data_IF_030701671520
#
_entry.id   IF_030701671520
#
_cell.length_a   1.000
_cell.length_b   1.000
_cell.length_c   1.000
_cell.angle_alpha   90.00
_cell.angle_beta   90.00
_cell.angle_gamma   90.00
#
_symmetry.space_group_name_H-M   'P 1'
#
loop_
_entity.id
_entity.type
_entity.pdbx_description
1 polymer ?
#
# COMPACT_ATOMS: atom_id res chain seq x y z
N UNK A 1 -11.44 -33.09 -0.48
CA UNK A 1 -10.78 -31.76 0.60
C UNK A 1 -11.58 -30.65 0.28
N UNK A 2 -11.90 -29.70 0.82
CA UNK A 2 -12.94 -28.51 0.38
C UNK A 2 -11.77 -27.20 -0.13
N UNK A 3 -12.28 -26.07 -0.81
CA UNK A 3 -11.42 -24.86 -1.20
C UNK A 3 -10.78 -24.82 -0.07
N UNK A 4 -11.73 -24.68 1.39
CA UNK A 4 -10.90 -24.36 2.67
C UNK A 4 -9.73 -25.18 2.82
N UNK A 5 -9.92 -26.23 2.98
CA UNK A 5 -8.77 -26.73 3.65
C UNK A 5 -7.78 -26.83 2.66
N UNK A 6 -8.07 -27.27 1.47
CA UNK A 6 -6.55 -26.69 0.41
C UNK A 6 -6.13 -25.35 0.69
N UNK A 7 -6.52 -24.26 0.86
CA UNK A 7 -6.09 -23.42 1.42
C UNK A 7 -5.50 -22.87 2.70
N UNK A 8 -5.74 -24.10 3.77
CA UNK A 8 -5.08 -23.79 4.73
C UNK A 8 -4.18 -24.47 4.81
N UNK A 9 -3.90 -25.76 4.04
CA UNK A 9 -2.78 -26.60 3.57
C UNK A 9 -1.57 -25.95 2.85
N UNK A 10 -2.30 -25.02 1.48
CA UNK A 10 -1.21 -24.44 0.96
C UNK A 10 -0.66 -23.46 1.84
N UNK A 11 -1.13 -22.72 2.25
CA UNK A 11 -0.57 -21.49 3.23
C UNK A 11 -0.42 -21.59 4.70
N UNK A 12 -0.46 -23.42 5.31
CA UNK A 12 -0.22 -23.28 6.84
C UNK A 12 -0.68 -21.98 7.73
N UNK A 13 -2.22 -22.08 7.29
CA UNK A 13 -2.22 -21.04 8.39
C UNK A 13 -4.25 -21.38 9.10
N UNK A 14 -4.20 -21.14 10.41
CA UNK A 14 -5.83 -21.07 10.77
C UNK A 14 -6.65 -20.46 9.60
N UNK A 15 -7.70 -21.55 9.13
CA UNK A 15 -8.54 -20.89 8.11
C UNK A 15 -9.52 -19.43 8.85
N UNK A 16 -9.60 -18.76 10.44
CA UNK A 16 -9.96 -17.36 10.85
C UNK A 16 -9.05 -16.49 9.55
N UNK A 17 -7.88 -16.94 9.35
CA UNK A 17 -6.91 -15.66 9.11
C UNK A 17 -7.35 -15.79 7.32
N UNK A 18 -8.30 -16.63 6.81
CA UNK A 18 -8.28 -16.84 5.44
C UNK A 18 -9.89 -16.14 4.72
N UNK A 19 -9.56 -14.47 3.69
CA UNK A 19 -11.01 -14.53 3.07
C UNK A 19 -10.47 -15.03 2.28
N UNK A 20 -11.71 -15.68 1.60
CA UNK A 20 -12.21 -16.06 0.14
C UNK A 20 -12.69 -14.82 -0.59
N UNK A 21 -11.75 -14.85 -2.32
CA UNK A 21 -11.91 -13.93 -2.66
C UNK A 21 -12.53 -14.27 -4.25
N UNK A 22 -13.25 -13.91 -5.29
CA UNK A 22 -13.46 -13.77 -6.44
C UNK A 22 -13.56 -12.92 -7.19
N UNK A 23 -12.61 -12.23 -8.08
CA UNK A 23 -12.47 -11.15 -8.64
C UNK A 23 -11.84 -11.37 -9.91
N UNK A 24 -12.15 -10.46 -11.24
CA UNK A 24 -11.41 -10.61 -12.20
C UNK A 24 -10.28 -9.38 -12.43
N UNK A 25 -8.98 -10.29 -13.08
CA UNK A 25 -7.72 -9.41 -12.96
C UNK A 25 -8.00 -8.43 -14.24
N UNK A 26 -7.60 -7.39 -14.04
CA UNK A 26 -7.57 -6.46 -14.84
C UNK A 26 -6.25 -5.79 -15.97
N UNK A 27 -5.66 -6.70 -15.50
CA UNK A 27 -4.23 -6.60 -16.62
C UNK A 27 -3.79 -8.30 -17.22
N UNK A 28 -5.00 -8.73 -17.28
CA UNK A 28 -4.66 -10.36 -17.92
C UNK A 28 -5.85 -10.38 -18.49
N UNK A 29 -6.44 -9.84 -19.84
CA UNK A 29 -7.41 -10.41 -20.28
C UNK A 29 -8.80 -10.25 -19.63
N UNK A 30 -8.95 -9.59 -18.63
CA UNK A 30 -10.11 -9.91 -17.39
C UNK A 30 -10.35 -11.29 -16.52
N UNK A 31 -9.46 -12.14 -17.16
CA UNK A 31 -9.11 -13.11 -16.22
C UNK A 31 -9.59 -13.52 -14.50
N UNK A 32 -10.76 -14.46 -14.60
CA UNK A 32 -11.46 -14.63 -13.46
C UNK A 32 -10.17 -15.21 -12.48
N UNK A 33 -10.11 -14.79 -10.82
CA UNK A 33 -9.35 -15.38 -10.26
C UNK A 33 -9.84 -16.12 -8.85
N UNK A 34 -10.13 -17.14 -8.44
CA UNK A 34 -10.72 -17.84 -7.19
C UNK A 34 -9.83 -18.07 -6.06
N UNK A 35 -9.92 -17.86 -5.15
CA UNK A 35 -9.29 -18.65 -3.93
C UNK A 35 -9.45 -17.83 -2.20
N UNK A 36 -8.28 -17.60 -1.89
CA UNK A 36 -8.17 -17.13 -0.39
C UNK A 36 -6.96 -16.38 0.26
N UNK A 37 -6.77 -14.85 0.73
CA UNK A 37 -6.75 -13.93 1.06
C UNK A 37 -5.82 -14.33 2.49
N UNK A 38 -4.66 -14.14 2.58
CA UNK A 38 -4.00 -14.90 3.92
C UNK A 38 -3.86 -13.16 4.76
N UNK A 39 -4.46 -12.76 5.81
CA UNK A 39 -4.62 -11.76 7.05
C UNK A 39 -3.39 -12.49 8.04
N UNK A 40 -2.84 -13.08 7.92
CA UNK A 40 -2.38 -13.86 9.16
C UNK A 40 -0.67 -12.93 9.14
N UNK A 41 -0.82 -11.77 10.09
CA UNK A 41 0.24 -10.51 10.65
C UNK A 41 1.62 -10.98 10.41
N UNK A 42 2.25 -12.04 9.42
CA UNK A 42 3.67 -12.42 9.43
C UNK A 42 4.23 -12.44 8.11
N UNK A 43 4.72 -13.38 7.66
CA UNK A 43 5.68 -13.48 6.34
C UNK A 43 4.55 -13.79 5.20
N UNK A 44 3.03 -14.19 5.53
CA UNK A 44 2.21 -14.64 5.05
C UNK A 44 1.27 -13.43 4.50
N UNK A 45 1.60 -12.58 5.04
CA UNK A 45 0.19 -10.97 5.80
C UNK A 45 -0.11 -10.62 4.02
N UNK A 46 -1.56 -11.36 3.30
CA UNK A 46 -1.62 -10.79 2.04
C UNK A 46 -1.23 -11.54 0.77
N UNK A 47 -0.91 -12.49 1.23
CA UNK A 47 -0.43 -13.91 0.76
C UNK A 47 -1.78 -14.46 -0.30
N UNK A 48 -1.76 -15.02 -1.33
CA UNK A 48 -2.80 -16.23 -1.65
C UNK A 48 -2.39 -17.56 -1.83
N UNK A 49 -3.98 -18.42 -1.53
CA UNK A 49 -3.95 -19.18 -2.14
C UNK A 49 -4.96 -19.20 -3.49
N UNK A 50 -4.42 -19.18 -4.29
CA UNK A 50 -5.43 -19.19 -5.65
C UNK A 50 -5.36 -20.68 -5.87
N UNK A 51 -6.78 -20.81 -6.50
CA UNK A 51 -7.06 -22.11 -6.41
C UNK A 51 -8.00 -22.32 -8.18
N UNK A 52 -8.49 -20.76 -8.42
CA UNK A 52 -8.88 -21.26 -9.67
C UNK A 52 -8.90 -19.98 -10.96
N UNK A 53 -8.41 -20.11 -11.94
CA UNK A 53 -8.05 -19.01 -12.77
C UNK A 53 -8.98 -19.77 -13.91
N UNK A 54 -10.10 -18.53 -14.45
CA UNK A 54 -10.78 -19.07 -15.20
C UNK A 54 -12.00 -20.07 -14.93
N UNK A 55 -12.13 -20.11 -13.68
CA UNK A 55 -12.75 -21.66 -13.32
C UNK A 55 -12.62 -22.56 -13.43
N UNK A 56 -11.29 -22.80 -14.18
CA UNK A 56 -10.07 -24.34 -14.29
C UNK A 56 -9.23 -23.85 -12.97
N UNK A 57 -9.11 -25.39 -12.31
CA UNK A 57 -8.33 -25.63 -11.37
C UNK A 57 -6.44 -25.00 -11.81
N UNK A 58 -5.87 -24.15 -10.87
CA UNK A 58 -4.69 -23.74 -10.94
C UNK A 58 -4.07 -23.36 -9.57
N UNK A 59 -3.87 -24.36 -8.79
CA UNK A 59 -3.80 -24.70 -7.27
C UNK A 59 -2.19 -24.35 -7.57
N UNK A 60 -2.04 -22.94 -6.51
CA UNK A 60 -0.76 -22.40 -5.78
C UNK A 60 -0.79 -21.38 -4.97
N UNK A 61 0.48 -20.95 -4.24
CA UNK A 61 0.26 -20.05 -3.36
C UNK A 61 1.09 -19.25 -3.71
N UNK A 62 0.58 -18.14 -3.66
CA UNK A 62 1.31 -16.61 -3.88
C UNK A 62 2.13 -16.20 -2.48
N UNK A 63 3.42 -15.78 -2.49
CA UNK A 63 3.84 -14.97 -1.49
C UNK A 63 3.76 -13.51 -1.39
N UNK A 64 3.11 -12.63 -0.56
CA UNK A 64 2.94 -11.04 -0.91
C UNK A 64 4.21 -10.26 0.06
N UNK A 65 3.91 -8.97 -0.10
CA UNK A 65 4.66 -8.02 0.66
C UNK A 65 4.21 -8.75 2.38
N UNK A 66 5.14 -8.82 3.02
CA UNK A 66 5.16 -9.28 4.09
C UNK A 66 5.06 -7.93 5.45
N UNK A 67 4.64 -8.54 6.68
CA UNK A 67 4.76 -7.45 7.46
C UNK A 67 6.37 -7.30 7.35
N UNK A 68 6.34 -5.54 8.10
CA UNK A 68 7.61 -5.21 8.48
C UNK A 68 7.78 -5.02 9.97
N UNK A 69 8.78 -5.64 10.66
CA UNK A 69 8.80 -4.98 11.73
C UNK A 69 9.48 -4.21 12.59
N UNK A 70 9.79 -3.62 13.83
CA UNK A 70 9.91 -2.76 14.20
C UNK A 70 11.22 -2.96 14.70
N UNK A 71 12.31 -2.49 14.55
CA UNK A 71 13.65 -3.24 15.32
C UNK A 71 13.95 -2.65 17.03
N UNK A 72 12.58 -2.63 17.69
CA UNK A 72 12.65 -2.08 19.27
C UNK A 72 10.86 -2.53 19.66
N UNK A 73 11.36 -2.80 21.30
CA UNK A 73 10.23 -3.45 21.86
C UNK A 73 9.52 -2.12 22.68
N UNK A 74 8.56 -2.03 22.87
CA UNK A 74 7.56 -1.51 23.91
C UNK A 74 7.91 -0.61 25.01
N UNK A 75 9.41 -1.31 25.22
CA UNK A 75 10.82 -0.71 25.93
C UNK A 75 11.51 0.58 25.56
N UNK A 76 11.34 0.65 24.18
CA UNK A 76 12.22 1.39 23.72
C UNK A 76 13.76 0.82 23.78
N UNK A 77 13.33 -0.33 23.94
CA UNK A 77 14.71 -1.51 23.73
C UNK A 77 14.94 -1.60 22.36
N UNK A 78 16.01 -1.48 21.52
CA UNK A 78 16.40 -2.25 19.95
C UNK A 78 16.66 -3.50 20.19
N UNK A 79 16.49 -4.30 19.50
CA UNK A 79 16.08 -6.35 19.12
C UNK A 79 16.54 -5.56 17.71
N UNK A 80 17.88 -6.25 17.07
CA UNK A 80 18.25 -6.43 15.99
C UNK A 80 18.89 -8.08 15.73
N UNK A 81 18.56 -8.54 14.73
CA UNK A 81 18.98 -10.24 14.78
C UNK A 81 20.92 -9.93 14.76
N UNK A 82 20.90 -10.80 14.58
CA UNK A 82 22.55 -10.43 14.25
C UNK A 82 22.92 -10.25 13.19
N UNK A 83 23.56 -8.93 12.89
CA UNK A 83 23.98 -8.45 11.90
C UNK A 83 25.43 -8.24 11.16
N UNK A 84 25.29 -9.33 9.43
CA UNK A 84 26.41 -8.89 8.78
C UNK A 84 26.79 -8.04 8.07
N UNK A 85 25.48 -7.18 7.38
CA UNK A 85 25.27 -5.50 6.99
C UNK A 85 24.10 -5.61 7.10
N UNK A 86 24.02 -4.04 6.79
CA UNK A 86 22.38 -2.96 6.70
C UNK A 86 22.45 -2.54 5.41
N UNK A 87 21.45 -2.09 4.54
CA UNK A 87 21.32 -1.24 3.78
C UNK A 87 20.17 -0.59 3.90
N UNK A 88 20.22 1.02 4.33
CA UNK A 88 19.45 1.79 4.63
C UNK A 88 18.76 2.30 3.09
N UNK A 89 17.45 2.44 3.18
CA UNK A 89 16.85 3.19 2.12
C UNK A 89 15.45 3.75 2.45
N UNK A 90 15.13 4.76 2.39
CA UNK A 90 13.82 6.10 2.58
C UNK A 90 12.72 5.05 2.87
N UNK A 91 12.13 5.45 3.76
CA UNK A 91 10.41 4.98 3.69
C UNK A 91 9.94 6.33 3.04
N UNK A 92 9.47 5.53 1.96
CA UNK A 92 8.30 6.18 1.34
C UNK A 92 7.04 5.85 1.60
N UNK A 93 6.22 7.54 1.41
CA UNK A 93 4.93 6.74 2.02
C UNK A 93 3.98 6.91 0.95
N UNK A 94 3.36 6.08 0.31
CA UNK A 94 2.30 5.93 -0.45
C UNK A 94 1.39 4.63 -0.11
N UNK A 95 1.37 4.06 -1.36
CA UNK A 95 0.54 2.89 -1.33
C UNK A 95 1.58 1.83 -1.61
N UNK A 96 1.31 0.69 -1.46
CA UNK A 96 2.58 -0.53 -2.20
C UNK A 96 1.46 -1.51 -2.83
N UNK A 97 2.59 -1.11 -3.83
CA UNK A 97 1.55 -2.54 -4.92
C UNK A 97 3.15 -2.95 -5.18
N UNK A 98 2.20 -4.70 -5.30
CA UNK A 98 2.99 -6.12 -5.23
C UNK A 98 2.34 -6.46 -6.81
N UNK A 99 3.46 -6.58 -7.71
CA UNK A 99 3.46 -7.24 -8.87
C UNK A 99 4.18 -8.33 -8.62
N UNK A 100 2.92 -9.35 -8.99
CA UNK A 100 3.08 -10.68 -8.89
C UNK A 100 3.08 -11.93 -10.47
N UNK A 101 3.36 -12.67 -10.35
CA UNK A 101 3.29 -13.91 -11.46
C UNK A 101 2.44 -14.94 -10.96
N UNK A 102 1.53 -15.70 -11.82
CA UNK A 102 0.90 -16.97 -11.36
C UNK A 102 0.89 -17.94 -12.67
N UNK A 103 0.76 -18.98 -12.71
CA UNK A 103 0.64 -20.05 -13.74
C UNK A 103 -1.18 -20.39 -13.76
N UNK A 104 -2.04 -19.83 -14.99
CA UNK A 104 -3.28 -20.07 -15.68
C UNK A 104 -3.44 -21.61 -15.71
N UNK A 105 -4.44 -22.40 -15.78
CA UNK A 105 -4.46 -24.27 -16.04
C UNK A 105 -3.50 -24.52 -17.21
N UNK A 106 -3.04 -23.67 -18.07
CA UNK A 106 -2.60 -24.06 -19.38
C UNK A 106 -1.48 -23.64 -19.36
N UNK A 107 -0.60 -23.64 -18.03
CA UNK A 107 1.12 -23.26 -17.63
C UNK A 107 1.48 -22.14 -17.99
N UNK A 108 0.68 -21.58 -18.61
CA UNK A 108 0.90 -20.27 -19.16
C UNK A 108 1.22 -18.81 -17.70
N UNK A 109 2.70 -18.16 -18.00
CA UNK A 109 2.84 -17.55 -17.38
C UNK A 109 1.57 -15.79 -17.06
N UNK A 110 0.80 -15.51 -16.30
CA UNK A 110 0.36 -14.16 -16.20
C UNK A 110 0.81 -13.59 -15.39
N UNK A 111 1.07 -11.64 -15.58
CA UNK A 111 1.84 -10.90 -14.52
C UNK A 111 0.83 -10.13 -14.43
N UNK A 112 0.12 -9.70 -13.14
CA UNK A 112 -0.83 -8.80 -12.32
C UNK A 112 -0.03 -7.89 -11.40
N UNK A 113 -0.63 -6.87 -10.72
CA UNK A 113 -0.37 -6.28 -9.28
C UNK A 113 -1.55 -6.35 -8.38
N UNK A 114 -1.35 -6.31 -7.15
CA UNK A 114 -2.20 -6.00 -6.25
C UNK A 114 -1.80 -5.12 -4.68
N UNK A 115 -2.83 -4.94 -4.12
CA UNK A 115 -2.50 -4.53 -2.70
C UNK A 115 -2.49 -5.32 -1.52
N UNK A 116 -1.89 -4.68 -0.87
CA UNK A 116 -1.53 -5.85 0.26
C UNK A 116 -2.66 -6.70 0.85
N UNK A 117 -3.93 -6.50 1.02
CA UNK A 117 -4.96 -7.28 1.02
C UNK A 117 -5.94 -6.90 0.01
N UNK A 118 -5.74 -6.86 -1.04
CA UNK A 118 -6.66 -7.04 -2.19
C UNK A 118 -5.86 -8.19 -3.44
N UNK A 119 -6.55 -9.17 -3.81
CA UNK A 119 -6.36 -9.98 -4.59
C UNK A 119 -5.31 -9.32 -5.97
N UNK A 120 -6.11 -8.41 -6.27
CA UNK A 120 -6.21 -7.54 -7.37
C UNK A 120 -5.71 -5.93 -7.27
N UNK A 121 -4.72 -5.32 -8.28
CA UNK A 121 -5.69 -3.45 -7.78
C UNK A 121 -6.89 -3.16 -8.42
N UNK A 122 -7.05 -2.60 -7.73
CA UNK A 122 -8.51 -2.06 -8.06
C UNK A 122 -8.59 -0.60 -8.17
N UNK A 123 -9.51 0.12 -8.63
CA UNK A 123 -9.87 1.22 -8.49
C UNK A 123 -11.36 1.34 -7.09
N UNK A 124 -11.35 2.12 -6.09
CA UNK A 124 -11.36 1.57 -4.56
C UNK A 124 -12.47 3.48 -4.77
N UNK A 125 -13.26 3.55 -4.07
CA UNK A 125 -14.46 4.58 -4.08
C UNK A 125 -13.41 5.60 -3.09
N UNK A 126 -12.14 5.69 -3.00
CA UNK A 126 -11.25 6.23 -1.93
C UNK A 126 -10.07 6.84 -2.41
N UNK A 127 -9.86 6.16 -3.92
CA UNK A 127 -8.38 5.69 -4.92
C UNK A 127 -8.72 5.38 -6.03
N UNK A 128 -8.21 6.13 -7.17
CA UNK A 128 -8.19 5.09 -8.30
C UNK A 128 -7.28 4.71 -8.81
N UNK A 129 -6.29 3.83 -7.65
CA UNK A 129 -5.26 3.20 -7.53
C UNK A 129 -5.08 2.39 -8.89
N UNK A 130 -5.71 1.81 -9.28
CA UNK A 130 -6.19 1.06 -10.67
C UNK A 130 -5.48 2.09 -11.99
N UNK A 131 -6.17 3.08 -12.10
CA UNK A 131 -5.55 4.31 -13.36
C UNK A 131 -4.04 4.88 -12.86
N UNK A 132 -3.99 5.18 -11.65
CA UNK A 132 -2.44 5.51 -11.38
C UNK A 132 -1.45 4.78 -11.47
N UNK A 133 -1.63 3.14 -11.49
CA UNK A 133 -0.75 2.27 -11.57
C UNK A 133 -0.89 2.12 -13.13
N UNK A 134 -1.89 2.19 -13.75
CA UNK A 134 -1.92 2.27 -15.71
C UNK A 134 -0.72 3.17 -16.02
N UNK A 135 -1.25 4.74 -15.61
CA UNK A 135 -0.45 5.76 -16.08
C UNK A 135 0.88 5.62 -15.81
N UNK A 136 1.29 4.45 -14.88
CA UNK A 136 2.86 4.93 -14.63
C UNK A 136 3.17 3.35 -15.23
N UNK A 137 2.53 2.52 -15.66
CA UNK A 137 2.77 1.34 -16.42
C UNK A 137 3.36 2.41 -18.13
N UNK A 138 2.50 2.91 -18.40
CA UNK A 138 2.28 3.78 -19.46
C UNK A 138 4.13 4.31 -19.69
N UNK A 139 3.84 5.28 -18.52
CA UNK A 139 5.17 6.05 -18.31
C UNK A 139 6.38 5.04 -18.51
N UNK A 140 6.60 4.00 -17.44
CA UNK A 140 7.18 2.85 -17.23
C UNK A 140 7.38 1.55 -17.87
N UNK A 141 7.68 1.78 -19.13
CA UNK A 141 7.02 0.26 -19.93
C UNK A 141 8.23 -0.70 -19.61
N UNK A 142 9.46 -0.70 -18.98
CA UNK A 142 10.20 -2.18 -18.71
C UNK A 142 9.71 -2.62 -17.28
N UNK A 143 9.00 -1.91 -16.57
CA UNK A 143 8.50 -2.56 -15.12
C UNK A 143 7.53 -4.28 -15.86
N UNK A 144 7.27 -4.84 -16.59
CA UNK A 144 6.88 -5.65 -16.41
C UNK A 144 8.18 -6.59 -16.82
N UNK A 145 8.67 -6.14 -17.63
CA UNK A 145 10.51 -7.00 -17.89
C UNK A 145 11.34 -7.25 -16.64
N UNK A 146 11.01 -6.04 -15.76
CA UNK A 146 11.72 -6.30 -14.49
C UNK A 146 11.32 -7.34 -13.73
N UNK A 147 10.19 -7.40 -13.84
CA UNK A 147 9.77 -8.51 -12.79
C UNK A 147 9.99 -10.38 -13.20
N UNK A 148 9.79 -10.57 -14.22
CA UNK A 148 10.49 -11.33 -15.01
C UNK A 148 12.03 -11.83 -15.16
N UNK A 149 12.58 -10.89 -15.13
CA UNK A 149 14.55 -10.48 -15.25
C UNK A 149 14.59 -10.95 -13.78
N UNK A 150 13.79 -10.29 -12.79
CA UNK A 150 14.30 -10.69 -11.13
C UNK A 150 14.04 -12.16 -10.40
N UNK A 151 12.91 -12.80 -11.54
CA UNK A 151 12.27 -14.02 -10.84
C UNK A 151 11.64 -14.50 -9.65
N UNK A 152 10.98 -13.51 -9.73
CA UNK A 152 10.80 -12.76 -8.06
C UNK A 152 9.38 -11.94 -8.44
N UNK A 153 8.14 -11.84 -7.53
CA UNK A 153 7.17 -11.09 -7.18
C UNK A 153 8.10 -9.46 -6.66
N UNK A 154 7.49 -8.88 -7.38
CA UNK A 154 8.09 -7.44 -7.47
C UNK A 154 7.24 -6.47 -6.34
N UNK A 155 8.17 -5.83 -5.24
CA UNK A 155 7.07 -4.87 -4.62
C UNK A 155 7.49 -3.69 -4.85
N UNK A 156 6.50 -2.48 -5.27
CA UNK A 156 6.62 -0.86 -5.35
C UNK A 156 6.00 -0.67 -4.27
N UNK A 157 6.86 1.51 -4.05
CA UNK A 157 5.69 1.65 -3.18
C UNK A 157 5.05 2.97 -4.80
N UNK A 158 3.94 3.16 -4.99
CA UNK A 158 3.47 4.34 -5.56
C UNK A 158 3.18 4.98 -4.73
N UNK A 159 3.63 6.62 -5.21
CA UNK A 159 3.83 7.64 -4.25
C UNK A 159 3.38 8.62 -4.86
N UNK A 160 3.09 10.12 -4.33
CA UNK A 160 3.36 11.29 -4.95
C UNK A 160 2.13 11.92 -3.84
N UNK A 161 2.15 13.89 -4.89
CA UNK A 161 0.75 14.80 -4.10
C UNK A 161 -0.37 14.28 -4.61
N UNK A 162 -0.72 12.74 -5.63
CA UNK A 162 -1.78 12.35 -6.07
C UNK A 162 -2.37 11.21 -5.68
N UNK A 163 -1.25 10.27 -4.70
CA UNK A 163 -1.37 9.51 -3.42
C UNK A 163 -0.54 9.53 -2.06
N UNK A 164 -1.19 10.84 -1.60
CA UNK A 164 -0.50 11.04 -1.03
C UNK A 164 -1.39 10.95 0.79
N UNK A 165 -0.26 10.33 1.21
CA UNK A 165 -0.75 9.71 3.14
C UNK A 165 -0.78 10.90 3.83
N UNK A 166 0.91 10.84 4.94
CA UNK A 166 1.03 11.63 5.46
C UNK A 166 1.76 12.74 4.75
N UNK A 167 2.74 12.10 4.12
CA UNK A 167 4.01 13.14 3.36
C UNK A 167 3.50 13.74 2.33
N UNK A 168 4.46 14.94 1.72
CA UNK A 168 4.02 15.99 0.87
C UNK A 168 4.66 15.92 -0.07
N UNK A 169 4.77 15.43 -1.05
CA UNK A 169 5.65 15.32 -2.28
C UNK A 169 5.23 16.44 -3.24
N UNK A 170 6.30 16.56 -4.31
CA UNK A 170 6.23 17.74 -5.07
C UNK A 170 5.77 16.81 -6.51
N UNK A 171 6.61 15.56 -6.39
CA UNK A 171 6.43 14.74 -7.55
C UNK A 171 4.77 14.31 -7.65
N UNK A 172 4.20 14.45 -8.63
CA UNK A 172 2.53 14.29 -8.41
C UNK A 172 2.47 12.80 -8.35
N UNK A 173 2.91 11.94 -9.27
CA UNK A 173 3.07 10.53 -8.95
C UNK A 173 4.08 9.65 -9.45
N UNK A 174 5.10 8.47 -8.58
CA UNK A 174 5.86 7.57 -9.07
C UNK A 174 5.91 6.58 -8.49
N UNK A 175 6.74 5.72 -8.93
CA UNK A 175 6.79 4.37 -8.52
C UNK A 175 8.34 4.24 -8.07
N UNK A 176 8.50 3.36 -7.20
CA UNK A 176 9.82 3.43 -6.50
C UNK A 176 9.53 1.61 -6.41
N UNK A 177 10.82 0.61 -6.94
CA UNK A 177 11.11 -0.86 -6.15
C UNK A 177 11.55 -0.57 -5.35
N UNK A 178 10.80 -1.68 -4.52
CA UNK A 178 11.06 -1.43 -3.14
C UNK A 178 11.96 -3.08 -2.82
N UNK A 179 11.75 -3.94 -3.01
CA UNK A 179 12.09 -5.69 -2.70
C UNK A 179 10.92 -6.31 -3.42
N UNK A 180 11.77 -7.80 -3.50
CA UNK A 180 11.53 -8.97 -4.01
C UNK A 180 10.71 -9.72 -3.01
N UNK A 181 10.14 -10.94 -4.07
CA UNK A 181 9.51 -11.94 -2.93
C UNK A 181 9.53 -13.02 -3.33
N UNK A 182 10.20 -13.97 -3.32
CA UNK A 182 10.49 -14.91 -3.58
C UNK A 182 9.46 -16.02 -3.42
N UNK A 183 9.24 -16.66 -5.06
CA UNK A 183 7.71 -17.55 -4.95
C UNK A 183 7.92 -18.60 -4.46
N UNK A 184 9.18 -19.05 -4.16
CA UNK A 184 10.01 -20.45 -3.70
C UNK A 184 9.42 -20.58 -1.93
N UNK A 185 9.85 -19.79 -1.00
CA UNK A 185 10.00 -19.76 0.16
C UNK A 185 9.96 -18.19 0.71
N UNK A 186 9.07 -17.79 0.23
CA UNK A 186 8.65 -15.97 0.68
C UNK A 186 9.93 -15.18 1.27
N UNK A 187 11.24 -15.49 0.53
CA UNK A 187 12.63 -14.77 1.16
C UNK A 187 12.25 -13.59 0.57
N UNK A 188 12.66 -12.28 1.28
CA UNK A 188 12.66 -11.16 0.95
C UNK A 188 14.29 -11.18 0.29
N UNK A 189 14.16 -10.52 -1.43
CA UNK A 189 15.15 -9.92 -1.76
C UNK A 189 15.31 -8.90 -1.76
N UNK A 190 16.21 -8.18 -1.22
CA UNK A 190 16.85 -6.77 -1.29
C UNK A 190 16.55 -6.17 -2.30
N UNK A 191 16.44 -4.56 -2.42
CA UNK A 191 16.73 -3.91 -3.23
C UNK A 191 17.60 -3.85 -4.33
N UNK A 192 19.06 -4.21 -3.26
CA UNK A 192 20.38 -4.02 -3.96
C UNK A 192 20.56 -4.96 -4.63
N UNK A 193 19.74 -6.10 -4.54
CA UNK A 193 20.13 -7.57 -5.45
C UNK A 193 19.06 -7.13 -6.70
N UNK A 194 18.12 -6.15 -6.45
CA UNK A 194 17.14 -6.42 -7.55
C UNK A 194 17.69 -5.47 -8.85
N UNK A 195 17.51 -6.03 -9.96
CA UNK A 195 17.47 -4.99 -11.25
C UNK A 195 16.22 -3.68 -10.94
N UNK A 196 16.71 -2.73 -10.67
CA UNK A 196 15.51 -1.46 -10.42
C UNK A 196 15.69 -0.76 -11.15
N UNK A 197 15.83 -0.86 -12.82
CA UNK A 197 16.19 0.20 -13.97
C UNK A 197 16.63 1.47 -12.78
N UNK A 198 17.54 1.44 -12.23
CA UNK A 198 17.53 2.89 -11.33
C UNK A 198 16.93 3.46 -10.48
N UNK A 199 15.87 3.08 -10.00
CA UNK A 199 14.38 4.23 -9.33
C UNK A 199 14.50 3.66 -7.91
N UNK A 200 15.56 3.22 -7.23
CA UNK A 200 16.03 3.12 -5.99
C UNK A 200 17.27 3.32 -5.48
N UNK A 201 17.80 4.22 -4.59
CA UNK A 201 19.29 4.56 -4.07
C UNK A 201 19.51 4.45 -2.28
N UNK A 202 20.21 3.49 -1.78
CA UNK A 202 20.30 4.09 -0.59
C UNK A 202 20.49 5.65 -0.15
N UNK A 203 19.89 5.71 0.91
CA UNK A 203 20.21 7.13 1.56
C UNK A 203 21.49 7.50 1.86
N UNK A 204 22.06 8.33 1.16
CA UNK A 204 23.34 8.89 2.23
C UNK A 204 23.17 9.79 2.85
N UNK A 205 24.24 9.20 4.26
CA UNK A 205 23.88 9.95 5.51
C UNK A 205 23.47 11.38 6.21
N UNK A 206 23.49 12.28 5.28
CA UNK A 206 23.32 13.38 5.16
C UNK A 206 21.98 14.27 5.15
N UNK A 207 21.65 14.78 6.18
CA UNK A 207 20.65 15.76 6.32
C UNK A 207 18.93 15.14 5.73
N UNK A 208 18.01 15.82 6.90
CA UNK A 208 16.54 15.63 6.96
C UNK A 208 16.00 16.78 7.41
N UNK A 209 15.24 16.94 5.98
CA UNK A 209 14.22 17.82 6.10
C UNK A 209 12.95 16.90 5.84
N UNK A 210 11.98 16.32 6.50
CA UNK A 210 10.58 15.79 6.66
C UNK A 210 10.93 14.23 5.90
N UNK A 211 11.39 13.31 6.41
CA UNK A 211 11.49 12.47 5.87
C UNK A 211 10.30 10.82 6.83
N UNK A 212 9.53 10.16 6.36
CA UNK A 212 8.73 9.39 7.27
C UNK A 212 9.07 8.32 7.80
N UNK A 213 10.86 8.01 7.63
CA UNK A 213 11.72 6.72 8.39
C UNK A 213 12.70 6.31 7.04
N UNK A 214 13.44 5.36 7.50
CA UNK A 214 14.15 4.51 6.81
C UNK A 214 13.60 2.79 6.89
N UNK A 215 13.59 2.53 6.00
CA UNK A 215 13.72 0.84 5.72
C UNK A 215 14.89 0.66 5.78
N UNK A 216 15.61 -0.60 6.97
CA UNK A 216 16.69 -1.73 7.12
C UNK A 216 16.69 -2.82 6.29
N UNK A 217 17.45 -3.27 5.53
CA UNK A 217 17.26 -3.79 4.94
C UNK A 217 18.49 -5.28 5.40
N UNK A 218 18.47 -6.12 6.50
CA UNK A 218 19.39 -6.77 7.52
C UNK A 218 19.85 -7.72 6.84
N UNK A 219 21.44 -8.23 6.37
CA UNK A 219 21.50 -9.71 6.22
C UNK A 219 22.18 -10.03 7.02
N UNK A 220 21.69 -11.23 7.88
CA UNK A 220 21.98 -12.22 8.33
C UNK A 220 23.62 -12.88 8.18
N UNK A 221 23.99 -13.29 9.43
CA UNK A 221 25.37 -14.11 8.80
C UNK A 221 25.35 -15.28 7.65
N UNK A 222 23.72 -15.55 8.07
CA UNK A 222 23.28 -16.88 6.93
C UNK A 222 22.57 -16.70 5.31
N UNK A 223 22.97 -15.23 5.06
CA UNK A 223 23.05 -14.78 3.91
C UNK A 223 21.10 -14.42 4.20
N UNK A 224 20.15 -14.62 5.01
CA UNK A 224 18.96 -14.51 5.17
C UNK A 224 18.73 -12.56 5.40
N UNK A 225 17.98 -11.89 4.64
CA UNK A 225 17.92 -10.71 4.27
C UNK A 225 16.20 -10.90 5.25
N UNK A 226 15.81 -9.61 6.40
CA UNK A 226 15.08 -9.36 6.89
C UNK A 226 14.38 -7.30 6.33
N UNK A 227 13.45 -7.35 7.15
CA UNK A 227 13.04 -5.71 6.61
C UNK A 227 12.89 -5.50 7.83
N UNK A 228 13.11 -4.26 8.76
CA UNK A 228 12.75 -3.47 9.55
C UNK A 228 12.31 -1.89 8.93
N UNK A 229 11.59 -1.45 9.74
CA UNK A 229 10.86 0.09 9.67
C UNK A 229 11.50 1.19 10.50
N UNK A 230 12.51 1.84 10.67
CA UNK A 230 12.45 2.82 11.74
C UNK A 230 12.26 4.29 11.30
N UNK A 231 11.35 4.40 12.48
CA UNK A 231 10.63 6.12 12.21
C UNK A 231 11.79 7.06 13.18
N UNK A 232 11.84 7.88 12.39
CA UNK A 232 12.55 9.34 13.41
C UNK A 232 11.71 9.10 14.88
N UNK A 233 12.97 9.73 15.86
CA UNK A 233 12.46 9.45 16.74
C UNK A 233 10.94 10.85 17.14
N UNK A 234 11.10 12.01 16.51
CA UNK A 234 9.85 12.74 16.12
C UNK A 234 8.65 11.75 15.80
N UNK A 235 9.05 11.16 15.03
CA UNK A 235 7.29 10.39 14.53
C UNK A 235 7.13 9.46 15.96
N UNK A 236 8.21 8.50 16.12
CA UNK A 236 7.57 7.15 17.51
C UNK A 236 7.80 8.08 18.47
N UNK A 237 8.18 9.71 19.44
CA UNK A 237 7.81 10.13 20.59
C UNK A 237 6.47 10.35 20.42
N UNK A 238 5.67 11.11 19.03
CA UNK A 238 4.41 11.09 19.30
C UNK A 238 3.19 9.59 18.71
N UNK A 239 3.94 8.15 18.51
CA UNK A 239 3.45 7.29 18.37
C UNK A 239 3.64 6.69 20.27
N UNK A 240 4.37 6.92 20.99
CA UNK A 240 4.78 6.49 22.41
C UNK A 240 4.60 6.92 23.46
N UNK A 241 4.90 8.09 23.53
CA UNK A 241 4.45 9.49 24.58
C UNK A 241 2.82 9.14 24.81
N UNK A 242 2.39 8.11 25.62
CA UNK A 242 1.16 7.87 26.26
C UNK A 242 -0.22 7.18 25.33
N UNK A 243 -0.13 6.53 25.01
CA UNK A 243 -1.75 5.84 24.52
C UNK A 243 -1.72 6.04 23.23
N UNK A 244 -2.64 5.73 22.41
CA UNK A 244 -2.76 5.33 20.66
C UNK A 244 -2.75 6.82 20.09
N UNK A 245 -1.83 7.32 19.36
CA UNK A 245 -1.34 8.24 18.83
C UNK A 245 -2.75 8.48 17.54
N UNK A 246 -3.21 9.83 17.54
CA UNK A 246 -4.32 10.42 16.45
C UNK A 246 -3.71 10.09 15.34
N UNK A 247 -2.11 10.60 15.08
CA UNK A 247 -1.75 11.08 13.27
C UNK A 247 -1.45 9.20 13.28
N UNK A 248 -0.99 8.15 14.00
CA UNK A 248 -1.12 7.00 13.57
C UNK A 248 -2.36 6.84 13.17
N UNK A 249 -3.05 6.80 13.75
CA UNK A 249 -4.88 6.42 13.48
C UNK A 249 -4.69 7.11 12.14
N UNK A 250 -4.92 8.09 12.10
CA UNK A 250 -5.49 8.71 10.66
C UNK A 250 -4.66 7.75 9.54
N UNK A 251 -3.45 7.73 9.41
CA UNK A 251 -2.54 6.97 8.73
C UNK A 251 -2.91 5.72 8.27
N UNK A 252 -3.11 4.88 9.55
CA UNK A 252 -4.51 3.64 9.41
C UNK A 252 -5.33 3.51 8.41
N UNK A 253 -6.02 4.66 9.03
CA UNK A 253 -7.23 4.61 8.46
C UNK A 253 -7.22 5.07 6.90
N UNK A 254 -5.87 5.45 6.23
CA UNK A 254 -5.60 6.33 4.82
C UNK A 254 -5.41 4.78 4.71
N UNK A 255 -4.57 3.85 5.02
CA UNK A 255 -4.06 2.04 4.43
C UNK A 255 -5.39 1.75 4.56
N UNK A 256 -6.11 1.51 4.97
CA UNK A 256 -7.32 1.05 5.07
C UNK A 256 -8.38 1.36 4.04
N UNK A 257 -8.35 2.58 3.37
CA UNK A 257 -9.08 2.83 2.57
C UNK A 257 -8.35 2.42 1.32
N UNK A 258 -7.29 1.82 1.11
CA UNK A 258 -6.98 0.87 -0.11
C UNK A 258 -7.53 -0.21 -0.40
N UNK A 259 -8.08 -0.73 0.60
CA UNK A 259 -8.65 -1.96 0.55
C UNK A 259 -10.36 -2.53 0.52
N UNK A 260 -10.60 -1.32 1.43
CA UNK A 260 -12.04 -1.67 2.18
C UNK A 260 -12.60 -0.03 1.46
N UNK A 261 -14.13 -0.07 1.13
CA UNK A 261 -14.76 1.17 0.22
C UNK A 261 -15.72 1.20 1.46
N UNK A 262 -15.52 0.69 2.84
CA UNK A 262 -16.21 1.17 3.98
C UNK A 262 -14.81 1.65 4.91
N UNK A 263 -14.39 2.71 5.78
CA UNK A 263 -13.88 2.81 6.95
C UNK A 263 -14.64 3.21 8.05
N UNK A 264 -14.63 2.39 8.88
CA UNK A 264 -15.65 2.44 10.31
C UNK A 264 -14.69 1.52 11.22
N UNK A 265 -15.20 1.20 12.42
CA UNK A 265 -14.45 0.44 13.02
C UNK A 265 -13.39 -0.73 13.01
N UNK A 266 -15.09 -1.68 12.62
CA UNK A 266 -14.59 -2.87 12.09
C UNK A 266 -13.25 -3.27 11.47
N UNK A 267 -13.07 -2.43 10.20
CA UNK A 267 -12.43 -2.13 9.00
C UNK A 267 -11.49 -1.98 9.74
N UNK A 268 -11.06 -0.99 11.12
CA UNK A 268 -10.02 -0.82 11.33
C UNK A 268 -9.10 -1.34 12.49
N UNK A 269 -10.34 -1.86 13.03
CA UNK A 269 -9.66 -2.53 14.14
C UNK A 269 -8.58 -3.60 14.08
N UNK A 270 -8.70 -4.72 12.96
CA UNK A 270 -7.29 -5.92 12.60
C UNK A 270 -6.44 -4.84 12.07
N UNK A 271 -6.02 -3.80 11.70
CA UNK A 271 -5.03 -3.18 11.34
C UNK A 271 -4.52 -2.65 12.90
N UNK A 272 -5.34 -2.09 13.52
CA UNK A 272 -5.23 -1.68 14.76
C UNK A 272 -3.97 -2.82 16.06
N UNK A 273 -4.86 -3.59 15.71
CA UNK A 273 -3.90 -4.75 16.43
C UNK A 273 -3.09 -5.48 15.81
N UNK A 274 -2.63 -4.92 14.62
CA UNK A 274 -1.33 -5.44 14.51
C UNK A 274 -0.58 -4.18 15.24
N UNK A 275 -0.67 -3.68 15.89
CA UNK A 275 0.71 -2.70 16.50
C UNK A 275 -0.05 -2.68 17.60
N UNK A 276 -1.17 -2.08 18.27
CA UNK A 276 -1.96 -2.26 20.15
C UNK A 276 -2.60 -3.08 20.24
N UNK A 277 -2.38 -3.36 22.17
CA UNK A 277 -3.01 -4.54 22.51
C UNK A 277 -4.65 -3.87 22.07
N UNK A 278 -5.82 -5.19 22.79
CA UNK A 278 -6.63 -4.80 23.07
C UNK A 278 -6.86 -3.77 24.01
N UNK A 279 -6.72 -4.10 24.94
CA UNK A 279 -7.26 -3.35 26.24
C UNK A 279 -6.79 -1.59 25.73
N UNK A 280 -5.78 -1.50 25.45
CA UNK A 280 -5.40 -0.08 24.76
C UNK A 280 -6.37 0.53 23.51
N UNK A 281 -6.55 -0.26 22.47
CA UNK A 281 -7.91 -0.16 21.77
C UNK A 281 -9.00 0.62 21.73
N UNK A 282 -9.41 -0.59 23.33
CA UNK A 282 -10.45 -0.05 23.92
C UNK A 282 -10.73 1.15 24.80
N UNK A 283 -9.63 1.51 25.17
CA UNK A 283 -9.20 2.62 25.91
C UNK A 283 -9.64 3.86 25.32
N UNK A 284 -8.82 3.60 23.96
CA UNK A 284 -8.63 5.18 23.21
C UNK A 284 -9.79 4.97 22.49
N UNK A 285 -10.43 4.36 22.52
CA UNK A 285 -11.96 3.98 21.31
C UNK A 285 -12.55 5.11 20.50
N UNK A 286 -12.66 6.19 21.58
CA UNK A 286 -13.16 7.77 21.06
C UNK A 286 -12.25 8.58 20.10
N UNK A 287 -11.13 8.14 20.62
CA UNK A 287 -10.30 9.15 20.06
C UNK A 287 -10.27 8.09 18.21
N UNK A 288 -9.84 7.26 18.53
CA UNK A 288 -10.20 6.23 17.18
C UNK A 288 -11.64 6.30 16.15
N UNK A 289 -12.61 6.44 16.72
CA UNK A 289 -14.25 6.80 16.31
C UNK A 289 -13.58 8.92 15.82
N UNK A 290 -13.19 9.34 16.49
CA UNK A 290 -12.60 10.69 16.08
C UNK A 290 -12.08 11.11 14.39
N UNK A 291 -11.05 10.14 14.37
CA UNK A 291 -9.89 9.60 13.38
C UNK A 291 -10.84 9.28 12.26
N UNK A 292 -11.39 8.28 12.37
CA UNK A 292 -12.20 7.88 11.67
C UNK A 292 -13.46 8.67 10.70
N UNK A 293 -14.17 9.45 11.64
CA UNK A 293 -14.54 10.51 11.26
C UNK A 293 -14.02 11.79 10.45
N UNK A 294 -13.03 11.77 10.87
CA UNK A 294 -12.15 13.05 10.50
C UNK A 294 -11.70 12.89 9.07
N UNK A 295 -11.34 11.27 8.81
CA UNK A 295 -10.64 11.16 7.45
C UNK A 295 -11.92 10.66 6.38
N UNK A 296 -13.03 10.02 6.74
CA UNK A 296 -14.54 10.16 6.27
C UNK A 296 -14.97 11.16 5.61
N UNK A 297 -14.88 12.37 6.68
CA UNK A 297 -15.19 13.71 6.23
C UNK A 297 -14.62 14.41 5.02
N UNK A 298 -12.85 14.46 5.68
CA UNK A 298 -11.84 14.92 4.40
C UNK A 298 -11.85 14.24 2.92
N UNK A 299 -12.42 12.99 3.16
CA UNK A 299 -12.60 11.90 1.67
C UNK A 299 -13.68 12.33 1.01
N UNK A 300 -14.92 12.86 1.33
CA UNK A 300 -16.04 13.20 0.72
C UNK A 300 -15.59 14.59 0.11
N UNK A 301 -15.03 15.03 1.16
CA UNK A 301 -14.54 16.35 0.53
C UNK A 301 -14.26 16.63 -1.07
N UNK A 302 -12.81 15.62 -0.78
CA UNK A 302 -12.16 15.47 -1.84
C UNK A 302 -13.00 14.33 -3.00
N UNK A 303 -13.55 13.50 -2.73
CA UNK A 303 -14.24 13.02 -4.12
C UNK A 303 -15.22 14.15 -4.39
N UNK A 304 -15.84 14.71 -3.40
CA UNK A 304 -16.90 16.30 -4.27
C UNK A 304 -15.83 17.09 -5.18
N UNK A 305 -14.99 17.01 -4.67
CA UNK A 305 -13.96 18.31 -5.37
C UNK A 305 -13.40 17.97 -6.71
N UNK A 306 -13.16 16.31 -6.32
CA UNK A 306 -13.37 15.48 -7.95
C UNK A 306 -14.49 15.60 -8.94
N UNK A 307 -15.16 15.31 -7.98
CA UNK A 307 -16.16 15.03 -9.55
C UNK A 307 -16.80 16.41 -9.83
N UNK A 308 -17.25 17.52 -9.18
CA UNK A 308 -17.44 18.82 -9.64
C UNK A 308 -15.70 19.05 -10.72
N UNK A 309 -14.46 19.15 -10.47
CA UNK A 309 -13.64 19.65 -10.99
C UNK A 309 -13.69 18.96 -12.43
N UNK A 310 -14.24 17.29 -12.55
CA UNK A 310 -14.31 16.55 -13.92
C UNK A 310 -15.57 17.35 -14.32
N UNK A 311 -16.20 17.28 -14.17
CA UNK A 311 -17.47 18.39 -14.63
C UNK A 311 -17.16 19.56 -15.28
N UNK A 312 -16.15 20.05 -14.43
CA UNK A 312 -15.49 21.83 -15.59
C UNK A 312 -14.46 21.16 -16.17
N UNK A 313 -14.08 20.12 -16.12
CA UNK A 313 -12.88 19.81 -17.66
C UNK A 313 -13.60 19.00 -18.28
N UNK A 314 -14.69 18.80 -18.58
CA UNK A 314 -15.60 18.35 -19.57
C UNK A 314 -15.95 19.64 -20.58
N UNK A 315 -16.09 20.54 -19.96
CA UNK A 315 -16.34 21.62 -20.81
C UNK A 315 -14.82 22.47 -21.39
N UNK A 316 -13.69 21.74 -21.16
CA UNK A 316 -12.35 22.58 -21.68
C UNK A 316 -11.63 23.07 -20.94
N UNK A 317 -12.11 23.51 -19.69
CA UNK A 317 -11.53 24.11 -18.55
C UNK A 317 -10.44 23.10 -17.87
N UNK A 318 -9.01 24.04 -17.45
CA UNK A 318 -7.99 23.34 -17.00
C UNK A 318 -7.72 23.73 -15.55
N UNK A 319 -6.93 23.32 -14.85
CA UNK A 319 -6.54 24.00 -13.50
C UNK A 319 -4.77 24.78 -14.00
N UNK A 320 -4.60 24.15 -14.76
CA UNK A 320 -3.15 24.21 -15.20
C UNK A 320 -3.22 25.39 -16.36
N UNK A 321 -4.13 25.58 -17.13
CA UNK A 321 -4.22 26.65 -18.24
C UNK A 321 -5.03 27.95 -17.60
N UNK A 322 -6.01 27.76 -16.92
CA UNK A 322 -6.76 28.83 -16.30
C UNK A 322 -7.79 28.77 -15.12
N UNK A 323 -6.40 29.04 -14.35
CA UNK A 323 -6.98 28.95 -12.24
C UNK A 323 -8.12 29.93 -12.45
N UNK A 324 -8.78 30.89 -12.92
CA UNK A 324 -9.51 31.69 -12.22
C UNK A 324 -10.59 31.50 -12.95
N UNK A 325 -10.54 31.23 -14.03
CA UNK A 325 -11.87 30.35 -14.81
C UNK A 325 -12.41 29.37 -14.03
N UNK A 326 -11.48 28.20 -13.48
CA UNK A 326 -11.79 26.80 -13.18
C UNK A 326 -12.55 27.35 -11.45
N UNK A 327 -11.57 28.24 -10.99
CA UNK A 327 -12.19 28.63 -9.65
C UNK A 327 -13.57 29.55 -9.16
N UNK A 328 -14.03 29.97 -10.63
CA UNK A 328 -14.73 30.88 -10.63
C UNK A 328 -15.79 29.85 -10.78
N UNK A 329 -15.84 28.98 -11.81
CA UNK A 329 -16.77 28.25 -12.21
C UNK A 329 -17.25 26.80 -11.07
N UNK A 330 -16.07 26.54 -10.06
CA UNK A 330 -16.38 26.11 -9.01
C UNK A 330 -17.07 26.42 -7.79
N UNK A 331 -17.21 27.81 -7.81
CA UNK A 331 -17.14 28.83 -6.34
C UNK A 331 -19.02 28.93 -6.38
N UNK A 332 -19.38 28.17 -7.60
CA UNK A 332 -21.04 28.03 -7.54
C UNK A 332 -21.60 26.73 -6.38
N UNK A 333 -20.66 26.11 -6.31
CA UNK A 333 -20.62 24.61 -5.84
C UNK A 333 -20.38 24.47 -4.30
N UNK A 334 -19.31 25.49 -4.27
CA UNK A 334 -18.31 25.10 -2.62
C UNK A 334 -18.68 27.10 -2.03
N UNK A 335 -18.36 26.75 -0.36
CA UNK A 335 -18.55 28.06 -0.01
C UNK A 335 -16.92 29.23 -0.18
N UNK A 336 -17.44 30.03 0.01
CA UNK A 336 -16.54 30.97 -0.54
C UNK A 336 -15.01 30.28 0.78
N UNK A 337 -15.48 30.29 2.12
CA UNK A 337 -14.20 29.84 3.87
C UNK A 337 -13.49 28.63 2.99
N UNK A 338 -14.29 27.52 2.09
CA UNK A 338 -13.92 26.14 1.48
C UNK A 338 -12.92 26.34 0.20
N UNK A 339 -12.87 27.79 -0.97
CA UNK A 339 -12.16 27.29 -1.92
C UNK A 339 -10.92 27.86 -1.44
N UNK A 340 -10.03 27.83 -0.52
CA UNK A 340 -8.56 27.33 -0.47
C UNK A 340 -8.24 25.74 -0.31
N UNK A 341 -9.29 25.56 0.18
CA UNK A 341 -8.71 23.38 0.11
C UNK A 341 -9.73 23.31 -0.96
N UNK A 342 -10.65 23.49 -1.80
CA UNK A 342 -10.93 23.01 -2.88
C UNK A 342 -9.63 23.34 -4.18
N UNK A 343 -9.00 24.82 -4.00
CA UNK A 343 -7.88 24.73 -4.56
C UNK A 343 -6.50 23.49 -4.27
N UNK A 344 -6.56 23.38 -2.86
CA UNK A 344 -5.46 22.23 -2.74
C UNK A 344 -5.74 21.38 -3.11
N UNK A 345 -7.14 20.73 -2.93
CA UNK A 345 -7.03 18.98 -3.43
C UNK A 345 -7.35 18.94 -4.91
N UNK A 346 -7.81 19.96 -5.67
CA UNK A 346 -7.49 20.17 -7.19
C UNK A 346 -6.47 19.89 -7.22
N UNK A 347 -5.17 20.83 -6.67
CA UNK A 347 -3.49 20.50 -7.11
C UNK A 347 -3.24 19.22 -6.93
N UNK A 348 -3.81 18.93 -5.33
CA UNK A 348 -3.26 17.27 -5.39
C UNK A 348 -3.43 16.39 -6.27
N UNK A 349 -4.76 16.60 -6.95
CA UNK A 349 -5.15 15.59 -8.20
C UNK A 349 -4.07 15.49 -9.50
N UNK A 350 -3.29 16.52 -9.20
CA UNK A 350 -1.48 16.39 -9.91
C UNK A 350 -1.92 16.53 -11.49
N UNK A 351 -2.69 17.58 -11.73
CA UNK A 351 -2.77 17.74 -13.54
C UNK A 351 -1.50 19.03 -13.42
#
# INVERSE_FOLDING_TARGET
MTDLEQAVELLGVDAKFLQPFDTTDPFTDEVRLEGFLCQRPDHRYGALALLRVDGRHATQRIFATPKLHYPFGKDGRFFFPPIQSAHLYEKLDGTNVLAYRYRDADDRWRLTYKLRLAPTLRNSKWGPFLDYWRELLARHPEIPALIEANGCHVSFEMYGARNAHLIAYETPLAAAVLFGVRPADAAVVGPFQLRTGGGNKPTADDKVSGTEGTVWYVTEPTGRVTMWKCKPESVEDIHWATGINKAAVIATCWNALETSDVLNYDVLLPLLLEEYQPDDIEKFRTNIDDAIRQVNVEQEFRQKVRTAYEGVKAQGLSITRDKTAVMRALSGQFRRDQMGHVYAAIVRLGE
#
